data_IF_428520077657
#
_entry.id   IF_428520077657
#
_cell.length_a   1.000
_cell.length_b   1.000
_cell.length_c   1.000
_cell.angle_alpha   90.00
_cell.angle_beta   90.00
_cell.angle_gamma   90.00
#
_symmetry.space_group_name_H-M   'P 1'
#
loop_
_entity.id
_entity.type
_entity.pdbx_description
1 polymer ?
#
# COMPACT_ATOMS: atom_id res chain seq x y z
N UNK A 1 -11.57 -15.40 4.94
CA UNK A 1 -12.90 -15.11 3.95
C UNK A 1 -11.97 -14.39 2.57
N UNK A 2 -12.46 -14.67 1.62
CA UNK A 2 -11.42 -14.24 0.23
C UNK A 2 -12.11 -12.42 0.91
N UNK A 3 -11.43 -11.86 -0.24
CA UNK A 3 -12.32 -10.34 -0.48
C UNK A 3 -13.53 -10.31 -1.37
N UNK A 4 -13.43 -11.48 -2.40
CA UNK A 4 -14.75 -11.51 -2.84
C UNK A 4 -15.84 -12.10 -2.37
N UNK A 5 -15.97 -13.13 -1.49
CA UNK A 5 -16.91 -13.48 -0.30
C UNK A 5 -17.42 -12.42 0.25
N UNK A 6 -16.61 -12.15 0.77
CA UNK A 6 -16.86 -10.50 1.69
C UNK A 6 -17.83 -9.61 1.74
N UNK A 7 -17.15 -9.05 0.13
CA UNK A 7 -17.81 -8.42 -1.30
C UNK A 7 -19.50 -8.76 -1.33
N UNK A 8 -19.51 -10.25 -1.85
CA UNK A 8 -20.61 -10.63 -1.86
C UNK A 8 -21.69 -10.68 -0.83
N UNK A 9 -21.09 -11.17 0.32
CA UNK A 9 -21.51 -10.81 1.95
C UNK A 9 -22.39 -9.60 2.30
N UNK A 10 -21.41 -8.44 1.63
CA UNK A 10 -21.74 -6.91 2.10
C UNK A 10 -22.95 -6.56 1.10
N UNK A 11 -22.58 -6.91 -0.67
CA UNK A 11 -23.71 -6.90 -1.14
C UNK A 11 -25.05 -7.64 -1.00
N UNK A 12 -25.05 -8.44 -0.63
CA UNK A 12 -26.01 -9.26 -0.26
C UNK A 12 -26.85 -8.80 0.94
N UNK A 13 -25.92 -8.33 1.85
CA UNK A 13 -26.93 -7.18 2.79
C UNK A 13 -27.38 -5.77 2.75
N UNK A 14 -26.52 -5.62 2.11
CA UNK A 14 -27.00 -3.43 0.97
C UNK A 14 -28.83 -3.45 1.24
N UNK A 15 -29.10 -2.29 1.66
CA UNK A 15 -30.39 -1.70 1.79
C UNK A 15 -30.55 -1.39 0.07
N UNK A 16 -31.89 -1.54 -0.03
CA UNK A 16 -32.26 -1.07 -2.03
C UNK A 16 -31.79 0.28 -2.60
N UNK A 17 -31.84 1.22 -1.15
CA UNK A 17 -31.61 2.31 -2.34
C UNK A 17 -29.83 2.72 -2.07
N UNK A 18 -29.19 1.99 -1.24
CA UNK A 18 -27.77 1.84 -1.39
C UNK A 18 -27.41 1.00 -2.70
N UNK A 19 -27.86 0.13 -2.41
CA UNK A 19 -27.27 -0.65 -4.10
C UNK A 19 -27.88 0.03 -5.75
N UNK A 20 -29.02 0.43 -5.10
CA UNK A 20 -29.36 1.35 -6.81
C UNK A 20 -27.97 2.45 -6.86
N UNK A 21 -28.14 3.23 -6.07
CA UNK A 21 -26.89 3.86 -6.20
C UNK A 21 -25.42 3.21 -6.36
N UNK A 22 -25.12 2.49 -6.29
CA UNK A 22 -24.09 1.40 -5.83
C UNK A 22 -24.22 1.15 -7.59
N UNK A 23 -25.01 0.60 -7.81
CA UNK A 23 -25.14 0.31 -9.40
C UNK A 23 -25.08 1.40 -10.46
N UNK A 24 -26.05 2.49 -10.29
CA UNK A 24 -25.60 3.61 -10.89
C UNK A 24 -24.40 4.36 -11.19
N UNK A 25 -23.95 4.30 -10.15
CA UNK A 25 -21.82 4.93 -10.01
C UNK A 25 -21.36 3.76 -11.25
N UNK A 26 -21.50 2.16 -10.62
CA UNK A 26 -20.68 1.03 -11.53
C UNK A 26 -20.84 1.19 -12.75
N UNK A 27 -22.22 1.60 -13.19
CA UNK A 27 -22.48 1.76 -15.13
C UNK A 27 -21.79 3.12 -15.09
N UNK A 28 -21.48 4.51 -14.47
CA UNK A 28 -21.25 5.57 -15.07
C UNK A 28 -19.63 5.14 -15.04
N UNK A 29 -19.11 4.05 -14.26
CA UNK A 29 -17.64 3.74 -14.18
C UNK A 29 -17.44 2.96 -15.52
N UNK A 30 -17.96 2.11 -15.58
CA UNK A 30 -17.94 0.78 -16.52
C UNK A 30 -18.31 1.06 -17.68
N UNK A 31 -19.49 1.85 -18.16
CA UNK A 31 -19.63 2.10 -19.65
C UNK A 31 -19.37 4.02 -20.13
N UNK A 32 -18.86 4.61 -18.91
CA UNK A 32 -19.08 6.31 -18.78
C UNK A 32 -20.29 6.40 -19.24
N UNK A 33 -21.31 6.47 -19.11
CA UNK A 33 -22.48 6.46 -18.99
C UNK A 33 -22.64 7.40 -18.21
N UNK A 34 -23.94 8.58 -18.56
CA UNK A 34 -24.43 9.46 -17.60
C UNK A 34 -25.79 8.98 -16.82
N UNK A 35 -25.97 8.26 -15.84
CA UNK A 35 -27.47 7.54 -15.16
C UNK A 35 -27.74 8.84 -14.41
N UNK A 36 -28.83 8.75 -15.25
CA UNK A 36 -30.31 9.44 -14.62
C UNK A 36 -30.95 8.66 -13.41
N UNK A 37 -30.79 8.72 -11.94
CA UNK A 37 -31.75 8.23 -11.19
C UNK A 37 -33.06 8.62 -11.18
N UNK A 38 -34.51 8.12 -11.29
CA UNK A 38 -35.79 8.24 -10.60
C UNK A 38 -35.99 7.75 -9.65
N UNK A 39 -35.28 6.27 -9.14
CA UNK A 39 -35.79 5.67 -7.99
C UNK A 39 -34.92 5.80 -6.25
N UNK A 40 -34.26 7.44 -6.46
CA UNK A 40 -33.76 7.85 -5.33
C UNK A 40 -34.05 9.41 -5.07
N UNK A 41 -34.10 9.49 -4.41
CA UNK A 41 -34.38 10.91 -3.00
C UNK A 41 -33.02 11.39 -3.34
N UNK A 42 -33.14 12.72 -3.62
CA UNK A 42 -31.64 13.54 -3.87
C UNK A 42 -31.06 13.92 -2.24
N UNK A 43 -29.92 13.60 -2.26
CA UNK A 43 -28.79 13.63 -1.45
C UNK A 43 -29.46 12.91 0.23
N UNK A 44 -30.11 12.04 0.11
CA UNK A 44 -30.74 11.12 1.14
C UNK A 44 -30.54 9.67 0.74
N UNK A 45 -30.58 9.15 1.76
CA UNK A 45 -30.57 6.96 1.09
C UNK A 45 -32.43 6.52 1.33
N UNK A 46 -33.10 7.52 0.58
CA UNK A 46 -34.37 6.78 0.83
C UNK A 46 -35.26 7.04 -0.66
N UNK A 47 -35.57 5.15 -0.53
CA UNK A 47 -36.42 4.96 -1.93
C UNK A 47 -37.17 6.03 -2.29
N UNK A 48 -37.34 5.98 -3.69
CA UNK A 48 -38.72 6.76 -4.01
C UNK A 48 -39.49 5.88 -5.50
N UNK A 49 -40.61 5.60 -5.66
CA UNK A 49 -41.49 4.95 -6.59
C UNK A 49 -40.66 5.78 -8.23
N UNK A 50 -40.58 5.66 -8.84
CA UNK A 50 -39.80 5.51 -10.37
C UNK A 50 -40.16 4.65 -11.96
N UNK A 51 -40.18 4.27 -12.57
CA UNK A 51 -40.05 4.07 -13.94
C UNK A 51 -39.51 4.41 -14.97
N UNK A 52 -38.08 3.78 -15.03
CA UNK A 52 -37.81 2.87 -15.05
C UNK A 52 -36.97 3.98 -13.53
N UNK A 53 -36.12 2.51 -12.75
CA UNK A 53 -35.54 3.38 -11.86
C UNK A 53 -34.37 4.03 -11.83
N UNK A 54 -33.47 3.73 -12.88
CA UNK A 54 -32.33 4.98 -13.43
C UNK A 54 -32.77 4.47 -15.24
N UNK A 55 -32.64 5.88 -16.18
CA UNK A 55 -32.15 5.66 -17.49
C UNK A 55 -31.00 6.34 -17.41
N UNK A 56 -30.35 6.20 -18.84
CA UNK A 56 -29.44 6.65 -19.44
C UNK A 56 -29.71 7.38 -20.59
N UNK A 57 -29.63 8.19 -21.30
CA UNK A 57 -30.32 9.14 -22.56
C UNK A 57 -29.05 9.14 -23.72
N UNK A 58 -29.25 8.17 -24.90
CA UNK A 58 -28.21 8.29 -25.92
C UNK A 58 -28.02 9.50 -26.85
N UNK A 59 -27.05 9.39 -27.35
CA UNK A 59 -26.89 11.09 -28.23
C UNK A 59 -27.97 10.94 -29.70
N UNK A 60 -28.18 9.65 -30.09
CA UNK A 60 -28.98 9.72 -30.92
C UNK A 60 -30.44 9.80 -30.25
N UNK A 61 -30.82 9.72 -29.41
CA UNK A 61 -32.04 10.40 -29.18
C UNK A 61 -32.65 8.56 -27.73
N UNK A 62 -32.05 8.17 -28.23
CA UNK A 62 -32.41 6.46 -27.66
C UNK A 62 -32.25 6.81 -26.25
N UNK A 63 -32.66 5.36 -25.32
CA UNK A 63 -32.57 5.42 -24.47
C UNK A 63 -31.92 3.83 -23.25
N UNK A 64 -31.22 3.54 -22.51
CA UNK A 64 -30.93 2.53 -21.74
C UNK A 64 -31.83 2.61 -20.58
N UNK A 65 -32.79 1.57 -20.32
CA UNK A 65 -33.15 1.70 -19.11
C UNK A 65 -32.54 1.07 -18.00
N UNK A 66 -32.59 0.96 -16.65
CA UNK A 66 -31.53 0.20 -15.83
C UNK A 66 -32.95 -0.05 -14.23
N UNK A 67 -33.03 -1.08 -14.32
CA UNK A 67 -33.64 -1.59 -12.74
C UNK A 67 -33.33 -2.40 -12.21
N UNK A 68 -32.79 -2.01 -10.63
CA UNK A 68 -32.15 -2.92 -9.64
C UNK A 68 -33.65 -3.56 -8.43
N UNK A 69 -33.34 -5.01 -8.30
CA UNK A 69 -33.87 -5.26 -7.14
C UNK A 69 -32.88 -5.62 -6.07
N UNK A 70 -33.22 -5.76 -4.61
CA UNK A 70 -32.60 -6.57 -3.37
C UNK A 70 -33.78 -7.50 -3.12
N UNK A 71 -34.37 -7.82 -3.65
CA UNK A 71 -35.57 -9.08 -3.28
C UNK A 71 -34.85 -10.10 -3.20
N UNK A 72 -35.31 -11.07 -2.34
CA UNK A 72 -34.19 -12.78 -2.60
C UNK A 72 -34.98 -13.72 -2.87
N UNK A 73 -36.23 -13.38 -2.98
CA UNK A 73 -36.96 -14.64 -3.75
C UNK A 73 -37.85 -14.06 -4.79
N UNK A 74 -38.57 -15.20 -5.76
CA UNK A 74 -39.54 -14.60 -7.44
C UNK A 74 -38.70 -13.49 -7.92
N UNK A 75 -37.64 -13.54 -7.93
CA UNK A 75 -36.32 -12.29 -8.85
C UNK A 75 -37.28 -12.31 -10.07
N UNK A 76 -37.28 -13.53 -10.70
CA UNK A 76 -37.74 -13.87 -12.36
C UNK A 76 -39.65 -13.06 -12.08
N UNK A 77 -40.24 -13.19 -11.53
CA UNK A 77 -41.66 -12.63 -11.39
C UNK A 77 -41.41 -10.76 -11.43
N UNK A 78 -40.27 -10.34 -10.52
CA UNK A 78 -40.27 -9.14 -10.25
C UNK A 78 -39.67 -8.50 -10.93
N UNK A 79 -38.72 -9.05 -12.16
CA UNK A 79 -38.01 -8.56 -13.13
C UNK A 79 -39.22 -8.22 -14.59
N UNK A 80 -40.32 -9.43 -14.09
CA UNK A 80 -41.27 -9.48 -15.48
C UNK A 80 -42.17 -8.53 -15.25
N UNK A 81 -42.40 -8.04 -13.57
CA UNK A 81 -43.13 -7.11 -13.79
C UNK A 81 -42.76 -5.74 -14.39
N UNK A 82 -41.56 -5.40 -13.54
CA UNK A 82 -40.52 -4.10 -13.79
C UNK A 82 -40.55 -3.75 -15.53
N UNK A 83 -40.29 -4.91 -16.10
CA UNK A 83 -40.17 -4.48 -17.52
C UNK A 83 -41.36 -4.16 -18.13
N UNK A 84 -42.66 -5.01 -17.77
CA UNK A 84 -44.01 -4.91 -18.22
C UNK A 84 -44.16 -3.30 -17.65
N UNK A 85 -43.63 -2.69 -16.77
CA UNK A 85 -43.89 -1.64 -16.44
C UNK A 85 -42.84 -0.45 -17.57
N UNK A 86 -42.21 -0.92 -17.56
CA UNK A 86 -40.66 -0.14 -18.44
C UNK A 86 -41.16 -0.09 -19.96
N UNK A 87 -42.11 -0.62 -20.29
CA UNK A 87 -42.74 -1.07 -21.49
C UNK A 87 -44.00 -0.37 -22.07
N UNK A 88 -44.18 0.06 -20.90
CA UNK A 88 -45.89 1.02 -21.04
C UNK A 88 -45.38 2.70 -20.75
N UNK A 89 -45.53 3.15 -22.56
CA UNK A 89 -45.57 4.34 -22.77
C UNK A 89 -45.91 5.37 -21.75
N UNK A 90 -47.41 4.88 -21.07
CA UNK A 90 -48.06 5.37 -20.27
C UNK A 90 -47.57 5.82 -18.35
N UNK A 91 -46.45 4.96 -18.73
CA UNK A 91 -45.72 5.32 -17.54
C UNK A 91 -44.06 5.65 -17.44
N UNK A 92 -43.73 5.45 -18.13
CA UNK A 92 -41.85 6.11 -18.66
C UNK A 92 -42.00 7.33 -19.52
N UNK A 93 -43.31 7.38 -20.03
CA UNK A 93 -43.53 8.47 -21.25
C UNK A 93 -42.26 8.78 -22.29
N UNK A 94 -42.21 7.64 -22.46
CA UNK A 94 -40.72 6.95 -23.90
C UNK A 94 -41.40 5.78 -24.53
N UNK A 95 -41.56 5.95 -25.72
CA UNK A 95 -42.47 4.94 -26.78
C UNK A 95 -41.10 4.25 -26.83
N UNK A 96 -41.31 3.06 -26.84
CA UNK A 96 -41.16 1.32 -26.56
C UNK A 96 -39.74 1.54 -27.89
N UNK A 97 -40.00 1.40 -28.63
CA UNK A 97 -39.25 1.98 -30.02
C UNK A 97 -37.70 2.61 -29.83
N UNK A 98 -37.74 3.59 -28.81
CA UNK A 98 -36.35 4.02 -28.80
C UNK A 98 -36.17 3.77 -27.44
N UNK A 99 -36.70 2.23 -26.66
CA UNK A 99 -35.51 1.88 -26.00
C UNK A 99 -34.48 0.61 -26.43
N UNK A 100 -33.43 0.69 -26.63
CA UNK A 100 -32.17 0.22 -27.10
C UNK A 100 -31.93 -0.81 -26.03
N UNK A 101 -31.86 -0.69 -24.92
CA UNK A 101 -31.57 -2.15 -23.71
C UNK A 101 -32.03 -1.81 -22.43
N UNK A 102 -32.10 -2.48 -21.82
CA UNK A 102 -32.40 -2.71 -20.58
C UNK A 102 -31.82 -3.64 -19.52
N UNK A 103 -31.22 -2.85 -18.57
CA UNK A 103 -30.11 -3.41 -17.72
C UNK A 103 -30.38 -3.94 -16.27
N UNK A 104 -31.20 -5.02 -15.61
CA UNK A 104 -31.16 -5.46 -15.12
C UNK A 104 -30.28 -6.22 -13.90
N UNK A 105 -30.07 -5.58 -12.82
CA UNK A 105 -29.40 -5.68 -11.66
C UNK A 105 -29.90 -6.20 -10.29
N UNK A 106 -29.34 -7.53 -9.85
CA UNK A 106 -29.61 -7.70 -8.30
C UNK A 106 -28.87 -8.42 -7.57
N UNK A 107 -29.17 -7.85 -6.04
CA UNK A 107 -27.58 -8.51 -5.47
C UNK A 107 -28.07 -10.26 -4.74
N UNK A 108 -28.72 -10.80 -5.81
CA UNK A 108 -28.84 -12.07 -5.74
C UNK A 108 -28.82 -13.21 -7.08
N UNK A 109 -28.04 -14.49 -6.79
CA UNK A 109 -28.25 -15.33 -7.94
C UNK A 109 -29.48 -15.93 -8.46
N UNK A 110 -30.08 -15.95 -10.05
CA UNK A 110 -30.87 -16.26 -10.24
C UNK A 110 -30.41 -17.59 -11.32
N UNK A 111 -31.06 -18.35 -11.92
CA UNK A 111 -30.73 -19.51 -12.87
C UNK A 111 -30.40 -18.61 -14.25
N UNK A 112 -29.95 -19.75 -14.34
CA UNK A 112 -29.37 -19.15 -15.90
C UNK A 112 -30.67 -19.89 -17.04
N UNK A 113 -31.15 -20.20 -16.90
CA UNK A 113 -32.75 -20.39 -17.51
C UNK A 113 -33.78 -19.74 -17.32
N UNK A 114 -33.79 -18.62 -16.31
CA UNK A 114 -34.74 -17.64 -15.81
C UNK A 114 -34.47 -16.33 -16.14
N UNK A 115 -32.91 -16.36 -16.38
CA UNK A 115 -32.10 -15.04 -17.67
C UNK A 115 -32.36 -15.28 -18.61
N UNK A 116 -32.44 -16.45 -19.30
CA UNK A 116 -32.87 -16.51 -20.86
C UNK A 116 -34.45 -16.25 -20.94
N UNK A 117 -34.99 -16.78 -19.82
CA UNK A 117 -36.54 -16.45 -20.26
C UNK A 117 -36.86 -14.67 -20.33
N UNK A 118 -35.81 -13.86 -19.40
CA UNK A 118 -35.86 -12.47 -19.61
C UNK A 118 -35.07 -12.07 -20.56
N UNK A 119 -34.51 -12.54 -21.33
CA UNK A 119 -33.89 -12.01 -22.56
C UNK A 119 -34.68 -12.52 -23.82
N UNK A 120 -35.35 -13.75 -23.55
CA UNK A 120 -36.49 -13.67 -25.16
C UNK A 120 -37.45 -12.74 -24.72
N UNK A 121 -37.91 -12.15 -23.49
CA UNK A 121 -39.01 -11.74 -23.38
C UNK A 121 -38.85 -10.15 -23.61
N UNK A 122 -37.02 -9.52 -23.73
CA UNK A 122 -36.71 -8.24 -24.33
C UNK A 122 -36.75 -8.39 -25.14
N UNK A 123 -36.03 -9.46 -26.06
CA UNK A 123 -35.81 -9.73 -27.18
C UNK A 123 -37.00 -9.79 -28.39
N UNK A 124 -38.15 -10.35 -28.00
CA UNK A 124 -39.82 -10.18 -28.83
C UNK A 124 -40.64 -8.71 -28.95
N UNK A 125 -39.61 -7.51 -28.25
CA UNK A 125 -39.19 -6.64 -28.30
C UNK A 125 -38.70 -5.77 -29.21
N UNK A 126 -38.10 -6.39 -29.77
CA UNK A 126 -36.35 -5.69 -30.10
C UNK A 126 -35.63 -5.01 -29.10
N UNK A 127 -35.43 -5.55 -27.94
CA UNK A 127 -34.54 -4.60 -26.93
C UNK A 127 -33.52 -5.51 -26.71
N UNK A 128 -32.52 -5.51 -26.34
CA UNK A 128 -31.02 -6.02 -25.81
C UNK A 128 -31.54 -5.99 -24.44
N UNK A 129 -31.23 -7.32 -23.81
CA UNK A 129 -31.12 -7.15 -22.25
C UNK A 129 -29.54 -7.72 -21.33
N UNK A 130 -29.06 -6.71 -20.39
CA UNK A 130 -27.91 -7.02 -19.62
C UNK A 130 -28.06 -7.65 -18.59
N UNK A 131 -27.86 -8.07 -17.83
CA UNK A 131 -28.11 -8.61 -17.04
C UNK A 131 -27.03 -8.72 -15.54
N UNK A 132 -27.04 -8.31 -14.65
CA UNK A 132 -26.28 -8.18 -13.80
C UNK A 132 -26.91 -9.01 -12.09
N UNK A 133 -25.75 -10.24 -12.26
CA UNK A 133 -25.91 -10.66 -10.47
C UNK A 133 -24.55 -10.39 -9.84
N UNK A 134 -25.00 -11.22 -8.45
CA UNK A 134 -24.46 -10.95 -7.15
C UNK A 134 -22.82 -11.19 -7.17
N UNK A 135 -22.79 -12.45 -8.12
CA UNK A 135 -21.11 -12.98 -7.98
C UNK A 135 -20.88 -12.51 -9.34
N UNK A 136 -21.50 -12.19 -10.33
CA UNK A 136 -20.60 -11.28 -11.59
C UNK A 136 -20.33 -9.90 -11.33
N UNK A 137 -20.91 -9.17 -10.85
CA UNK A 137 -20.77 -7.98 -9.76
C UNK A 137 -19.36 -8.10 -8.87
N UNK A 138 -19.93 -8.55 -8.07
CA UNK A 138 -18.82 -9.16 -6.94
C UNK A 138 -17.14 -9.05 -7.57
N UNK A 139 -17.21 -9.70 -8.61
CA UNK A 139 -15.97 -10.37 -9.09
C UNK A 139 -15.09 -9.08 -9.80
N UNK A 140 -16.36 -8.43 -10.80
CA UNK A 140 -15.60 -7.11 -11.67
C UNK A 140 -15.99 -6.13 -10.43
N UNK A 141 -16.53 -6.14 -9.46
CA UNK A 141 -15.92 -4.85 -8.23
C UNK A 141 -14.51 -4.72 -7.45
N UNK A 142 -14.39 -6.61 -7.74
CA UNK A 142 -13.20 -6.55 -6.84
C UNK A 142 -11.96 -6.33 -8.03
N UNK A 143 -12.13 -6.69 -9.41
CA UNK A 143 -11.42 -7.02 -9.95
C UNK A 143 -10.65 -5.24 -10.86
N UNK A 144 -11.66 -4.65 -10.28
CA UNK A 144 -11.79 -3.26 -11.42
C UNK A 144 -12.22 -1.52 -10.64
N UNK A 145 -13.10 -2.24 -9.22
CA UNK A 145 -13.38 -1.20 -9.01
C UNK A 145 -13.66 -0.82 -7.37
N UNK A 146 -12.35 -0.65 -6.84
CA UNK A 146 -11.94 -1.29 -5.18
C UNK A 146 -12.29 0.06 -4.87
N UNK A 147 -12.69 1.10 -5.77
CA UNK A 147 -13.17 2.56 -4.47
C UNK A 147 -14.29 2.37 -4.58
N UNK A 148 -15.39 1.77 -5.73
CA UNK A 148 -16.71 1.51 -5.30
C UNK A 148 -17.00 0.45 -4.49
N UNK A 149 -15.95 -0.35 -4.15
CA UNK A 149 -15.93 -1.18 -3.03
C UNK A 149 -16.05 -0.54 -1.62
N UNK A 150 -15.20 0.48 -1.49
CA UNK A 150 -15.37 0.87 0.12
C UNK A 150 -15.77 1.94 0.02
N UNK A 151 -16.43 2.62 -0.60
CA UNK A 151 -17.40 3.79 -0.47
C UNK A 151 -18.63 3.53 -0.28
N UNK A 152 -19.43 2.28 -1.00
CA UNK A 152 -20.33 1.33 -0.30
C UNK A 152 -20.49 0.11 0.02
N UNK A 153 -20.02 -0.90 0.28
CA UNK A 153 -19.60 -1.82 1.27
C UNK A 153 -18.60 -1.74 2.22
N UNK A 154 -17.75 -0.36 2.28
CA UNK A 154 -17.07 -0.80 3.67
C UNK A 154 -15.76 -1.38 3.55
N UNK A 155 -15.85 -2.06 2.37
CA UNK A 155 -14.49 -3.37 2.25
C UNK A 155 -13.49 -2.78 1.60
N UNK A 156 -11.94 -3.02 1.91
CA UNK A 156 -11.23 -2.32 1.66
C UNK A 156 -10.53 -3.52 0.49
N UNK A 157 -10.50 -3.57 -0.92
CA UNK A 157 -10.06 -4.49 -1.53
C UNK A 157 -8.80 -3.81 -1.97
N UNK A 158 -7.77 -2.75 -2.00
CA UNK A 158 -6.53 -2.44 -2.34
C UNK A 158 -5.65 -1.68 -1.19
N UNK A 159 -5.33 -2.43 -0.54
CA UNK A 159 -4.72 -2.25 0.76
C UNK A 159 -3.20 -0.65 0.57
N UNK A 160 -3.52 -0.44 -0.99
CA UNK A 160 -2.26 0.49 -0.91
C UNK A 160 -0.97 0.17 -0.47
N UNK A 161 -0.69 -1.02 -0.57
CA UNK A 161 0.68 -1.51 -0.40
C UNK A 161 1.43 -1.48 -1.44
N UNK A 162 0.98 -1.57 -2.68
CA UNK A 162 1.87 -1.80 -4.37
C UNK A 162 1.78 -0.75 -4.70
N UNK A 163 2.90 0.29 -5.03
CA UNK A 163 2.94 1.23 -5.17
C UNK A 163 3.63 1.84 -6.29
N UNK A 164 3.85 2.75 -7.03
CA UNK A 164 4.37 2.99 -8.46
C UNK A 164 5.61 3.82 -7.49
N UNK A 165 6.65 4.68 -8.64
CA UNK A 165 7.94 4.89 -7.85
C UNK A 165 7.84 6.58 -7.12
N UNK A 166 6.77 7.26 -7.88
CA UNK A 166 6.54 8.63 -7.48
C UNK A 166 5.64 8.09 -5.68
N UNK A 167 4.76 7.25 -6.14
CA UNK A 167 3.70 7.02 -4.73
C UNK A 167 4.46 6.49 -3.95
N UNK A 168 5.47 5.54 -4.34
CA UNK A 168 6.57 4.85 -3.04
C UNK A 168 7.38 6.12 -2.34
N UNK A 169 8.06 6.89 -3.54
CA UNK A 169 9.16 8.61 -2.52
C UNK A 169 7.96 8.92 -1.98
N UNK A 170 6.72 9.50 -2.12
CA UNK A 170 5.69 10.35 -1.44
C UNK A 170 5.62 9.82 0.00
N UNK A 171 5.05 8.64 -0.15
CA UNK A 171 4.92 7.46 1.07
C UNK A 171 5.47 7.97 2.00
N UNK A 172 7.29 7.52 1.61
CA UNK A 172 8.43 7.17 2.30
C UNK A 172 8.96 8.20 2.85
N UNK A 173 8.91 9.65 2.16
CA UNK A 173 8.88 10.64 3.13
C UNK A 173 7.90 11.48 3.40
N UNK A 174 6.77 11.01 3.60
CA UNK A 174 5.58 11.65 4.19
C UNK A 174 5.84 11.42 5.79
N UNK A 175 6.42 10.07 6.35
CA UNK A 175 6.81 9.93 7.40
C UNK A 175 8.17 11.09 8.07
N UNK A 176 8.53 12.17 7.61
CA UNK A 176 8.70 12.87 8.17
C UNK A 176 10.54 12.95 8.50
N UNK A 177 11.09 11.72 8.93
CA UNK A 177 12.05 11.11 9.77
C UNK A 177 12.68 10.42 8.56
N UNK A 178 12.62 10.18 7.02
CA UNK A 178 12.89 9.69 6.36
C UNK A 178 14.16 10.54 5.46
N UNK A 179 15.20 10.33 5.69
CA UNK A 179 16.01 11.20 4.63
C UNK A 179 15.74 10.75 2.87
N UNK A 180 14.95 12.15 2.09
CA UNK A 180 14.57 12.49 1.09
C UNK A 180 15.50 11.78 -0.36
N UNK A 181 14.68 10.79 -0.92
CA UNK A 181 15.03 9.78 -2.06
C UNK A 181 15.35 10.43 -3.34
N UNK A 182 14.85 12.09 -3.54
CA UNK A 182 15.15 12.58 -4.59
C UNK A 182 16.12 13.97 -4.84
N UNK A 183 17.24 13.15 -4.01
CA UNK A 183 18.64 14.22 -3.52
C UNK A 183 19.33 13.58 -4.58
N UNK A 184 20.50 14.44 -4.74
CA UNK A 184 21.79 13.78 -5.45
C UNK A 184 22.34 12.92 -5.19
N UNK A 185 22.57 11.61 -6.04
CA UNK A 185 23.41 10.49 -5.52
C UNK A 185 24.63 10.85 -6.22
N UNK A 186 25.40 10.55 -5.55
CA UNK A 186 27.32 10.53 -5.70
C UNK A 186 28.13 9.70 -4.99
N UNK A 187 29.31 9.65 -5.12
CA UNK A 187 30.01 8.50 -4.80
C UNK A 187 29.87 7.57 -4.72
N UNK A 188 28.85 6.54 -5.80
CA UNK A 188 28.17 5.33 -5.24
C UNK A 188 28.50 4.70 -7.09
N UNK A 189 29.30 5.25 -7.74
CA UNK A 189 29.37 4.97 -9.26
C UNK A 189 29.23 3.63 -9.31
N UNK A 190 29.80 2.61 -8.39
CA UNK A 190 30.37 1.38 -8.35
C UNK A 190 29.66 0.24 -7.60
N UNK A 191 28.92 0.79 -7.05
CA UNK A 191 27.62 0.37 -6.15
C UNK A 191 26.18 0.45 -6.99
N UNK A 192 26.34 1.49 -8.01
CA UNK A 192 24.96 1.48 -9.13
C UNK A 192 25.46 0.35 -10.14
N UNK A 193 26.61 0.08 -10.33
CA UNK A 193 26.71 -0.41 -11.58
C UNK A 193 26.65 -2.06 -11.33
N UNK A 194 27.23 -2.09 -9.99
CA UNK A 194 27.24 -3.88 -9.29
C UNK A 194 25.69 -4.08 -9.08
N UNK A 195 24.70 -3.41 -8.70
CA UNK A 195 23.44 -3.57 -8.74
C UNK A 195 22.24 -3.66 -10.10
N UNK A 196 23.18 -3.10 -11.02
CA UNK A 196 22.57 -2.82 -12.68
C UNK A 196 23.17 -4.54 -13.20
N UNK A 197 24.07 -4.98 -12.86
CA UNK A 197 25.06 -6.55 -13.20
C UNK A 197 24.12 -7.51 -12.42
N UNK A 198 23.97 -7.40 -11.08
CA UNK A 198 23.26 -8.18 -10.23
C UNK A 198 21.67 -8.16 -10.65
N UNK A 199 20.90 -7.49 -11.34
CA UNK A 199 19.68 -7.10 -12.08
C UNK A 199 19.52 -8.03 -12.89
N UNK A 200 20.86 -8.02 -13.44
CA UNK A 200 20.38 -8.60 -14.94
C UNK A 200 20.47 -10.29 -14.34
N UNK A 201 21.55 -10.33 -13.80
CA UNK A 201 21.70 -12.01 -13.31
C UNK A 201 21.02 -12.89 -13.03
N UNK A 202 20.25 -12.02 -11.77
CA UNK A 202 19.28 -12.69 -10.65
C UNK A 202 18.11 -12.40 -10.77
N UNK A 203 17.56 -13.59 -10.07
CA UNK A 203 16.02 -13.43 -10.34
C UNK A 203 15.95 -12.19 -8.42
N UNK A 204 16.71 -12.18 -7.89
CA UNK A 204 16.79 -11.58 -6.49
C UNK A 204 17.89 -10.81 -6.19
N UNK A 205 18.00 -9.84 -6.27
CA UNK A 205 19.03 -8.60 -5.75
C UNK A 205 19.37 -8.17 -4.40
N UNK A 206 19.93 -8.81 -3.12
CA UNK A 206 19.58 -8.00 -1.98
C UNK A 206 20.78 -7.05 -2.24
N UNK A 207 20.09 -6.04 -1.38
CA UNK A 207 20.80 -4.80 -1.04
C UNK A 207 21.13 -4.83 0.22
N UNK A 208 22.09 -5.19 1.22
CA UNK A 208 22.41 -4.86 2.37
C UNK A 208 23.72 -4.32 2.84
N UNK A 209 23.02 -3.76 3.76
CA UNK A 209 24.22 -3.05 4.99
C UNK A 209 23.55 -2.33 6.09
N UNK A 210 24.39 -1.42 6.98
CA UNK A 210 24.13 -1.37 7.94
C UNK A 210 23.00 -0.02 7.73
N UNK A 211 22.05 0.42 8.98
CA UNK A 211 21.48 1.84 8.74
C UNK A 211 21.97 2.93 8.24
N UNK A 212 20.90 3.35 7.52
CA UNK A 212 21.67 4.97 7.08
C UNK A 212 22.54 5.01 5.90
N UNK A 213 23.31 4.20 5.64
CA UNK A 213 24.08 3.97 4.34
C UNK A 213 24.19 3.93 3.22
N UNK A 214 22.71 4.12 2.60
CA UNK A 214 21.51 4.68 1.59
C UNK A 214 21.08 3.52 0.63
N UNK A 215 21.32 2.32 1.52
CA UNK A 215 20.98 1.16 0.83
C UNK A 215 19.54 1.37 -0.52
N UNK A 216 18.23 2.08 -0.06
CA UNK A 216 16.91 2.72 0.09
C UNK A 216 17.40 3.57 -1.29
N UNK A 217 18.34 4.40 -1.22
CA UNK A 217 18.51 5.26 -1.73
C UNK A 217 19.24 5.09 -3.36
N UNK A 218 19.97 3.70 -3.59
CA UNK A 218 20.44 2.94 -4.79
C UNK A 218 19.67 2.20 -5.05
N UNK A 219 18.59 1.65 -4.37
CA UNK A 219 17.79 0.81 -4.91
C UNK A 219 16.57 1.44 -5.57
N UNK A 220 15.97 2.76 -5.55
CA UNK A 220 15.19 3.68 -6.11
C UNK A 220 16.52 4.65 -7.10
N UNK A 221 17.47 4.67 -7.19
CA UNK A 221 18.16 5.16 -8.44
C UNK A 221 18.09 4.38 -9.58
N UNK A 222 18.47 2.71 -8.92
CA UNK A 222 18.82 2.07 -9.98
C UNK A 222 17.76 0.92 -10.67
N UNK A 223 16.88 0.86 -9.93
CA UNK A 223 15.38 -0.37 -9.92
C UNK A 223 14.70 0.17 -10.93
N UNK A 224 13.77 1.60 -11.12
CA UNK A 224 13.32 2.35 -11.56
C UNK A 224 13.48 2.51 -13.47
N UNK A 225 14.73 2.43 -13.22
CA UNK A 225 15.37 3.12 -14.86
C UNK A 225 15.58 1.20 -15.25
N UNK A 226 16.53 0.37 -14.56
CA UNK A 226 16.54 -0.50 -15.18
C UNK A 226 15.60 -1.35 -15.38
N UNK A 227 14.43 -1.04 -14.57
CA UNK A 227 12.63 -1.81 -15.44
C UNK A 227 12.36 -1.05 -16.30
N UNK A 228 12.69 0.12 -16.64
CA UNK A 228 12.16 1.14 -17.96
C UNK A 228 12.75 0.39 -18.79
N UNK A 229 14.34 0.23 -18.56
CA UNK A 229 15.23 0.41 -20.16
C UNK A 229 15.30 -0.99 -20.34
N UNK A 230 14.63 -1.84 -19.76
CA UNK A 230 14.31 -3.45 -19.74
C UNK A 230 13.32 -4.37 -20.05
N UNK A 231 12.14 -3.30 -19.95
CA UNK A 231 10.91 -3.53 -20.15
C UNK A 231 9.93 -4.32 -19.30
N UNK A 232 10.74 -4.16 -17.57
CA UNK A 232 9.72 -4.40 -17.01
C UNK A 232 8.80 -3.24 -16.25
N UNK A 233 7.82 -3.49 -15.49
CA UNK A 233 6.83 -2.46 -14.52
C UNK A 233 7.53 -2.66 -13.50
N UNK A 234 8.28 -1.50 -12.78
CA UNK A 234 8.16 -1.06 -11.24
C UNK A 234 7.19 -1.44 -10.25
N UNK A 235 7.44 -1.65 -9.51
CA UNK A 235 6.32 -1.73 -8.60
C UNK A 235 7.05 -1.87 -7.06
N UNK A 236 6.90 -1.08 -6.17
CA UNK A 236 7.32 -0.92 -4.73
C UNK A 236 6.09 -1.40 -4.00
N UNK A 237 6.88 -2.59 -2.72
CA UNK A 237 5.86 -2.85 -1.52
C UNK A 237 6.18 -2.09 -0.17
N UNK A 238 5.25 -1.16 -0.07
CA UNK A 238 5.37 -0.12 1.37
C UNK A 238 4.26 -1.18 2.45
N UNK A 239 5.40 -1.81 3.29
CA UNK A 239 4.20 -2.11 4.91
C UNK A 239 3.63 -1.35 5.54
N UNK A 240 2.13 -1.35 5.29
CA UNK A 240 0.86 -0.73 6.43
C UNK A 240 0.96 -1.43 7.48
N UNK A 241 1.18 -2.65 7.65
CA UNK A 241 0.95 -3.79 8.41
C UNK A 241 -0.29 -4.33 8.91
N UNK A 242 -1.27 -4.26 7.10
CA UNK A 242 -2.09 -5.29 7.21
C UNK A 242 -1.68 -6.37 5.76
N UNK A 243 -2.80 -7.28 5.26
CA UNK A 243 -1.81 -8.88 4.51
C UNK A 243 -1.70 -7.83 3.52
N UNK A 244 -0.71 -8.56 2.96
CA UNK A 244 -0.40 -8.41 1.26
C UNK A 244 -0.75 -9.57 0.74
N UNK A 245 -1.33 -10.48 0.78
CA UNK A 245 -1.54 -12.09 0.02
C UNK A 245 -2.48 -11.43 -1.07
N UNK A 246 -2.98 -10.76 -0.76
CA UNK A 246 -4.74 -10.43 -1.70
C UNK A 246 -4.28 -9.82 -2.98
N UNK A 247 -3.51 -8.29 -2.48
CA UNK A 247 -2.93 -7.27 -3.58
C UNK A 247 -1.39 -8.13 -4.42
N UNK A 248 -0.82 -8.98 -3.74
CA UNK A 248 0.07 -9.39 -4.70
C UNK A 248 0.36 -10.32 -5.21
N UNK A 249 -1.57 -11.08 -5.24
CA UNK A 249 -2.07 -12.38 -5.97
C UNK A 249 -3.04 -11.51 -7.33
N UNK A 250 -3.57 -10.48 -7.21
CA UNK A 250 -4.33 -9.14 -7.86
C UNK A 250 -3.59 -8.39 -8.85
N UNK A 251 -2.08 -8.25 -8.42
CA UNK A 251 -1.16 -6.88 -9.28
C UNK A 251 -0.43 -8.05 -10.17
N UNK A 252 0.25 -9.33 -9.18
CA UNK A 252 0.96 -10.04 -10.20
C UNK A 252 0.95 -11.30 -10.89
N UNK A 253 -0.68 -11.64 -10.47
CA UNK A 253 -1.01 -12.75 -11.67
C UNK A 253 -1.62 -12.58 -12.81
N UNK A 254 -0.76 -11.50 -13.29
CA UNK A 254 -1.31 -11.17 -15.20
C UNK A 254 -0.24 -11.74 -15.71
N UNK A 255 -1.21 -12.08 -16.82
CA UNK A 255 -0.18 -12.84 -18.03
C UNK A 255 0.56 -12.05 -18.89
N UNK A 256 1.55 -12.38 -19.40
CA UNK A 256 2.50 -12.05 -20.01
C UNK A 256 2.77 -10.73 -19.86
N UNK A 257 3.20 -10.40 -18.52
CA UNK A 257 3.47 -8.88 -18.04
C UNK A 257 4.66 -9.45 -16.79
N UNK A 258 5.89 -8.64 -17.14
CA UNK A 258 7.33 -8.53 -16.59
C UNK A 258 7.27 -7.46 -15.77
N UNK A 259 7.40 -8.09 -14.26
CA UNK A 259 7.52 -7.05 -13.09
C UNK A 259 8.91 -6.89 -12.58
N UNK A 260 8.80 -5.65 -11.42
CA UNK A 260 10.41 -6.13 -11.45
C UNK A 260 9.89 -5.52 -10.04
N UNK A 261 9.83 -6.04 -8.82
CA UNK A 261 9.19 -5.56 -7.47
C UNK A 261 10.01 -4.77 -6.87
N UNK A 262 10.42 -3.92 -6.15
CA UNK A 262 11.70 -3.53 -5.22
C UNK A 262 10.27 -3.71 -3.74
N UNK A 263 11.21 -4.28 -2.74
CA UNK A 263 10.96 -4.63 -0.85
C UNK A 263 11.81 -3.52 -0.41
N UNK A 264 11.22 -2.79 0.25
CA UNK A 264 12.22 -1.73 1.22
C UNK A 264 11.72 -2.59 2.66
N UNK A 265 13.45 -3.04 3.39
CA UNK A 265 14.03 -3.47 4.50
C UNK A 265 13.00 -4.65 4.76
N UNK A 266 13.27 -5.81 3.80
CA UNK A 266 12.35 -6.91 4.10
C UNK A 266 12.53 -7.38 5.00
N UNK A 267 13.07 -7.29 6.31
CA UNK A 267 13.20 -7.50 7.14
C UNK A 267 11.67 -7.10 8.18
N UNK A 268 10.76 -6.30 7.78
CA UNK A 268 9.58 -5.89 7.98
C UNK A 268 8.34 -6.50 7.66
N UNK A 269 8.95 -6.59 6.37
CA UNK A 269 7.60 -7.41 5.33
C UNK A 269 8.09 -8.88 4.86
N UNK A 270 8.68 -9.90 5.57
CA UNK A 270 9.09 -11.02 5.30
C UNK A 270 8.03 -11.82 4.47
N UNK A 271 6.83 -11.92 5.17
CA UNK A 271 5.97 -12.79 4.84
C UNK A 271 5.17 -12.18 3.30
N UNK A 272 5.53 -11.27 2.65
CA UNK A 272 6.10 -10.60 1.23
C UNK A 272 6.66 -11.07 0.29
N UNK A 273 7.95 -11.34 1.20
CA UNK A 273 8.83 -12.05 0.48
C UNK A 273 8.27 -13.36 0.51
N UNK A 274 8.17 -14.15 1.69
CA UNK A 274 7.61 -15.56 1.46
C UNK A 274 6.84 -15.68 0.58
N UNK A 275 5.63 -15.41 0.30
CA UNK A 275 4.51 -15.37 -0.62
C UNK A 275 5.00 -15.09 -2.09
N UNK A 276 6.08 -14.48 -2.30
CA UNK A 276 6.73 -14.15 -3.60
C UNK A 276 7.74 -14.94 -4.09
N UNK A 277 8.24 -15.47 -3.28
CA UNK A 277 9.30 -17.17 -2.93
C UNK A 277 8.09 -18.38 -3.66
N UNK A 278 7.14 -18.43 -2.56
CA UNK A 278 6.10 -19.40 -3.18
C UNK A 278 5.47 -19.45 -4.29
N UNK A 279 5.66 -18.62 -5.29
CA UNK A 279 4.71 -18.03 -6.30
C UNK A 279 6.04 -18.45 -7.36
N UNK A 280 7.06 -18.06 -6.99
CA UNK A 280 7.74 -18.75 -8.06
C UNK A 280 8.21 -20.12 -8.28
N UNK A 281 8.08 -20.81 -7.07
CA UNK A 281 8.24 -22.10 -6.46
C UNK A 281 7.10 -23.02 -7.33
N UNK A 282 5.63 -22.55 -7.37
CA UNK A 282 4.64 -23.13 -7.78
C UNK A 282 4.34 -22.58 -8.53
N UNK A 283 5.06 -21.82 -9.96
CA UNK A 283 4.73 -21.71 -11.56
C UNK A 283 2.97 -21.08 -11.39
N UNK A 284 2.60 -20.54 -10.06
CA UNK A 284 1.54 -19.12 -10.15
C UNK A 284 1.25 -18.95 -10.75
N UNK A 285 2.72 -17.40 -11.46
CA UNK A 285 2.21 -16.55 -12.24
C UNK A 285 2.79 -16.85 -13.30
N UNK A 286 2.54 -16.09 -14.05
CA UNK A 286 2.23 -16.35 -15.98
C UNK A 286 3.40 -15.13 -16.39
N UNK A 287 3.74 -14.22 -15.13
CA UNK A 287 4.38 -12.65 -15.06
C UNK A 287 6.19 -13.30 -14.80
N UNK A 288 6.83 -12.76 -15.70
CA UNK A 288 8.49 -12.91 -15.50
C UNK A 288 8.21 -11.47 -14.13
N UNK A 289 8.58 -12.00 -12.95
CA UNK A 289 8.85 -11.05 -11.69
C UNK A 289 10.95 -11.11 -11.53
N UNK A 290 11.29 -10.19 -11.07
CA UNK A 290 12.60 -9.69 -10.70
C UNK A 290 12.02 -9.16 -9.02
N UNK A 291 12.53 -9.58 -8.03
CA UNK A 291 12.93 -8.34 -6.91
C UNK A 291 14.49 -7.83 -6.85
N UNK A 292 13.98 -6.61 -6.29
CA UNK A 292 15.22 -6.12 -5.46
C UNK A 292 14.62 -5.55 -4.12
N UNK A 293 15.60 -6.52 -3.02
CA UNK A 293 14.93 -6.20 -1.75
C UNK A 293 16.19 -5.28 -0.98
N UNK A 294 16.02 -4.50 -0.09
CA UNK A 294 16.88 -4.08 0.83
C UNK A 294 16.87 -4.97 2.41
N UNK A 295 17.85 -4.92 2.45
CA UNK A 295 17.82 -6.13 3.80
C UNK A 295 19.07 -5.34 4.52
N UNK A 296 18.67 -5.14 5.98
CA UNK A 296 20.20 -4.88 7.20
C UNK A 296 20.92 -5.79 7.63
N UNK A 297 22.49 -5.64 7.69
CA UNK A 297 23.24 -6.33 8.09
C UNK A 297 22.89 -7.74 9.04
N UNK A 298 22.25 -7.45 10.08
CA UNK A 298 21.89 -8.06 11.15
C UNK A 298 20.67 -9.28 10.64
N UNK A 299 19.72 -8.93 9.35
CA UNK A 299 18.96 -9.59 9.12
C UNK A 299 19.08 -10.65 7.78
N UNK A 300 20.40 -10.54 7.31
CA UNK A 300 20.80 -12.04 6.60
C UNK A 300 20.74 -12.82 6.31
N UNK A 301 20.10 -13.75 7.28
CA UNK A 301 19.65 -15.06 7.59
C UNK A 301 18.26 -14.95 6.62
N UNK A 302 17.45 -14.39 6.40
CA UNK A 302 16.22 -14.05 5.29
C UNK A 302 16.58 -14.41 3.96
N UNK A 303 18.10 -14.29 3.69
CA UNK A 303 18.98 -14.03 2.55
C UNK A 303 19.10 -15.56 2.43
N UNK A 304 19.45 -16.52 3.67
CA UNK A 304 20.06 -17.85 3.38
C UNK A 304 18.34 -18.76 3.29
N UNK A 305 16.99 -18.35 3.64
CA UNK A 305 16.41 -19.31 3.43
C UNK A 305 15.71 -19.00 1.94
N UNK A 306 16.51 -18.20 1.27
CA UNK A 306 15.66 -18.16 -0.13
C UNK A 306 16.07 -19.60 -0.84
N UNK A 307 15.01 -20.18 -1.88
CA UNK A 307 14.95 -21.50 -1.97
C UNK A 307 16.26 -21.76 -3.44
N UNK A 308 17.06 -22.73 -3.26
CA UNK A 308 18.31 -22.68 -4.12
C UNK A 308 18.42 -22.62 -5.48
N UNK A 309 16.77 -23.07 -5.73
CA UNK A 309 16.66 -23.10 -7.32
C UNK A 309 16.46 -21.57 -7.98
N UNK A 310 16.67 -20.97 -6.58
CA UNK A 310 16.50 -19.20 -7.14
C UNK A 310 17.63 -18.57 -7.06
N UNK A 311 18.41 -17.90 -8.15
CA UNK A 311 19.16 -17.20 -8.69
C UNK A 311 19.18 -15.64 -6.97
N UNK A 312 20.03 -15.93 -6.97
CA UNK A 312 20.23 -14.46 -5.89
C UNK A 312 21.41 -13.91 -6.43
N UNK A 313 21.70 -12.47 -5.89
CA UNK A 313 22.96 -11.83 -5.82
C UNK A 313 22.48 -11.23 -4.29
N UNK A 314 23.88 -10.79 -3.94
CA UNK A 314 24.14 -9.92 -2.79
C UNK A 314 24.97 -9.12 -2.87
N UNK A 315 24.71 -7.31 -2.73
CA UNK A 315 25.13 -6.32 -3.00
C UNK A 315 25.54 -5.69 -1.15
N UNK A 316 26.71 -6.07 -0.44
CA UNK A 316 26.95 -5.13 0.44
C UNK A 316 27.20 -3.69 0.53
N UNK A 317 26.43 -2.62 1.07
CA UNK A 317 26.87 -1.22 0.97
C UNK A 317 27.92 -1.07 1.99
N UNK A 318 28.72 -0.30 1.75
CA UNK A 318 29.41 -0.22 3.47
C UNK A 318 29.53 1.28 3.54
N UNK A 319 29.65 1.49 4.47
CA UNK A 319 30.10 3.10 4.92
C UNK A 319 30.96 4.03 3.92
N UNK A 320 30.44 5.43 3.97
CA UNK A 320 31.51 6.20 3.14
C UNK A 320 32.33 6.69 4.32
N UNK A 321 33.88 7.27 3.30
CA UNK A 321 34.25 8.22 3.54
C UNK A 321 34.03 9.20 3.98
N UNK A 322 34.63 10.40 4.86
CA UNK A 322 35.03 11.52 4.80
C UNK A 322 34.24 12.34 3.79
N UNK A 323 35.13 12.57 2.65
CA UNK A 323 35.59 12.98 1.14
C UNK A 323 33.99 12.71 0.80
N UNK A 324 33.32 11.93 0.27
CA UNK A 324 32.68 11.46 -0.39
C UNK A 324 31.30 11.53 0.56
N UNK A 325 30.99 11.72 2.04
CA UNK A 325 30.37 12.58 3.03
C UNK A 325 30.63 13.87 2.57
N UNK A 326 31.15 14.52 2.81
CA UNK A 326 31.50 16.20 2.37
C UNK A 326 30.78 16.43 0.94
N UNK A 327 31.29 15.56 -0.03
CA UNK A 327 30.58 15.70 -1.30
C UNK A 327 29.54 15.81 -1.48
N UNK A 328 28.61 14.40 -0.46
CA UNK A 328 26.95 14.82 -0.29
C UNK A 328 26.57 15.66 0.09
N UNK A 329 26.83 16.67 0.94
CA UNK A 329 26.58 17.70 1.70
C UNK A 329 26.77 18.68 1.04
N UNK A 330 27.87 18.98 0.26
CA UNK A 330 28.01 19.97 -1.17
C UNK A 330 26.76 20.09 -2.47
N UNK A 331 26.59 19.17 -2.35
CA UNK A 331 25.87 19.05 -3.63
C UNK A 331 24.27 19.15 -3.70
N UNK A 332 23.88 18.59 -2.42
CA UNK A 332 22.48 18.53 -1.76
C UNK A 332 21.88 19.84 -0.75
N UNK A 333 23.14 20.65 0.08
CA UNK A 333 23.18 21.58 0.32
C UNK A 333 23.88 23.24 0.63
N UNK A 334 22.95 24.14 0.04
CA UNK A 334 23.55 25.26 -0.26
C UNK A 334 24.54 25.79 1.45
N UNK A 335 25.48 26.83 1.05
CA UNK A 335 25.20 27.78 2.68
C UNK A 335 25.79 26.90 3.54
N UNK A 336 26.59 25.85 3.70
CA UNK A 336 27.42 24.79 4.65
C UNK A 336 28.91 25.38 4.81
N UNK A 337 28.97 26.17 6.07
CA UNK A 337 30.52 27.01 5.70
C UNK A 337 31.55 25.63 6.20
N UNK A 338 32.87 25.35 6.12
CA UNK A 338 33.79 25.16 6.48
C UNK A 338 33.54 24.49 7.85
N UNK A 339 33.46 25.28 8.61
CA UNK A 339 33.47 25.05 10.35
C UNK A 339 32.37 23.73 10.64
N UNK A 340 31.24 24.49 10.26
CA UNK A 340 30.06 23.30 10.63
C UNK A 340 30.05 22.14 9.61
N UNK A 341 30.70 22.19 8.28
CA UNK A 341 31.01 21.40 7.59
C UNK A 341 31.31 19.98 7.74
N UNK A 342 33.19 20.33 9.21
CA UNK A 342 33.96 19.58 9.65
C UNK A 342 33.43 19.00 10.95
N UNK A 343 32.29 19.98 11.83
CA UNK A 343 31.21 19.25 12.64
C UNK A 343 30.78 17.97 12.41
N UNK A 344 29.92 18.36 10.73
CA UNK A 344 28.45 17.59 10.57
C UNK A 344 29.25 16.15 9.99
N UNK A 345 30.69 16.37 9.86
CA UNK A 345 31.50 15.09 9.59
C UNK A 345 31.92 14.42 10.21
N UNK A 346 32.36 14.85 11.86
CA UNK A 346 32.37 14.56 12.91
C UNK A 346 31.11 13.54 13.61
N UNK A 347 29.91 14.41 13.66
CA UNK A 347 28.83 13.79 14.52
C UNK A 347 28.62 12.60 13.12
N UNK A 348 28.10 13.21 11.87
CA UNK A 348 27.76 11.73 11.08
C UNK A 348 28.50 10.36 11.03
N UNK A 349 29.73 10.62 11.57
CA UNK A 349 30.81 9.52 11.79
C UNK A 349 30.30 8.33 10.54
N UNK A 350 30.91 9.11 9.27
CA UNK A 350 30.46 8.39 7.55
C UNK A 350 29.15 7.69 7.37
N UNK A 351 28.11 8.40 8.40
CA UNK A 351 26.66 7.89 7.85
C UNK A 351 26.18 8.70 7.07
N UNK A 352 25.46 9.04 5.98
CA UNK A 352 24.91 9.44 5.17
C UNK A 352 23.89 10.12 5.53
N UNK A 353 23.05 9.54 6.28
CA UNK A 353 21.50 9.96 6.84
C UNK A 353 21.69 10.81 8.06
N UNK A 354 23.12 10.60 9.17
CA UNK A 354 23.11 11.79 9.97
C UNK A 354 23.81 13.23 9.14
N UNK A 355 25.06 12.79 8.49
CA UNK A 355 25.04 14.22 7.93
C UNK A 355 23.66 14.96 7.10
N UNK A 356 22.66 14.24 7.07
CA UNK A 356 21.71 14.74 5.80
C UNK A 356 20.65 15.72 7.03
N UNK A 357 20.47 14.65 8.30
CA UNK A 357 20.22 15.47 9.75
C UNK A 357 20.67 16.50 9.91
N UNK A 358 21.54 16.54 10.55
CA UNK A 358 22.94 17.68 10.95
C UNK A 358 22.60 19.04 9.67
N UNK A 359 22.85 18.68 8.30
CA UNK A 359 22.33 19.45 7.49
C UNK A 359 21.15 20.11 7.88
N UNK A 360 20.16 19.43 7.48
CA UNK A 360 18.75 19.98 7.63
C UNK A 360 18.44 21.42 9.04
N UNK A 361 19.15 20.26 9.87
CA UNK A 361 19.03 21.03 11.61
C UNK A 361 19.77 22.61 11.53
N UNK A 362 20.88 22.63 10.39
CA UNK A 362 22.11 23.63 10.35
C UNK A 362 21.30 24.85 9.63
N UNK A 363 20.37 24.12 8.09
CA UNK A 363 19.98 24.93 7.36
C UNK A 363 18.52 25.75 8.09
N UNK A 364 17.68 25.61 9.39
CA UNK A 364 16.76 25.56 9.90
C UNK A 364 17.16 26.83 10.97
N UNK A 365 18.60 26.87 11.05
CA UNK A 365 18.96 27.91 12.21
C UNK A 365 19.42 27.65 13.21
N UNK A 366 19.43 26.64 13.87
CA UNK A 366 19.46 26.10 15.05
C UNK A 366 20.77 25.12 14.93
N UNK A 367 22.31 25.75 14.59
CA UNK A 367 23.40 25.81 14.53
C UNK A 367 24.24 25.10 16.09
N UNK A 368 23.49 25.85 17.11
CA UNK A 368 23.90 25.37 18.10
C UNK A 368 23.50 23.30 18.53
N UNK A 369 22.58 23.09 17.46
CA UNK A 369 22.40 21.89 17.99
C UNK A 369 23.23 20.97 17.33
N UNK A 370 23.67 21.39 16.22
CA UNK A 370 24.80 20.61 15.91
C UNK A 370 25.95 20.52 16.60
N UNK A 371 26.53 21.11 17.77
CA UNK A 371 27.57 20.86 18.28
C UNK A 371 28.02 19.36 19.24
N UNK A 372 26.81 18.74 19.44
CA UNK A 372 26.76 17.51 19.56
C UNK A 372 25.38 16.19 19.25
N UNK A 373 25.48 14.77 19.52
CA UNK A 373 24.92 13.96 18.98
C UNK A 373 23.60 14.12 19.89
N UNK A 374 23.65 14.65 20.90
CA UNK A 374 22.12 14.63 22.07
C UNK A 374 21.42 16.17 21.43
N UNK A 375 21.86 17.01 21.48
CA UNK A 375 21.19 18.03 20.89
C UNK A 375 20.67 18.25 19.22
N UNK A 376 21.56 17.48 18.67
CA UNK A 376 21.51 16.86 16.92
C UNK A 376 19.98 16.48 17.24
N UNK A 377 19.94 14.65 17.80
CA UNK A 377 18.80 14.34 17.81
C UNK A 377 17.28 14.88 18.66
N UNK A 378 17.95 15.44 19.88
CA UNK A 378 16.90 16.24 20.25
C UNK A 378 16.21 17.10 19.63
N UNK A 379 16.58 17.63 18.73
CA UNK A 379 16.16 19.07 17.74
C UNK A 379 15.67 18.28 16.41
N UNK A 380 15.92 17.04 15.65
CA UNK A 380 15.57 16.44 14.71
C UNK A 380 14.18 15.77 15.29
N UNK A 381 14.26 15.03 16.83
CA UNK A 381 12.70 14.35 17.21
C UNK A 381 12.01 15.60 17.57
N UNK A 382 12.31 17.09 17.94
CA UNK A 382 11.24 17.93 18.48
C UNK A 382 10.21 18.32 17.04
N UNK A 383 11.07 18.31 15.80
CA UNK A 383 10.03 18.36 14.54
C UNK A 383 9.03 17.60 14.18
N UNK A 384 9.43 16.68 14.70
CA UNK A 384 8.76 15.31 14.84
C UNK A 384 7.58 14.79 16.20
N UNK A 385 8.09 15.54 17.54
CA UNK A 385 7.48 15.48 18.52
C UNK A 385 5.94 15.87 18.90
N UNK A 386 5.10 16.19 18.04
CA UNK A 386 4.06 17.06 17.87
C UNK A 386 2.68 15.32 17.64
N UNK A 387 3.52 14.30 17.36
CA UNK A 387 2.63 13.45 17.04
C UNK A 387 3.32 12.03 18.30
N UNK A 388 4.62 11.91 18.47
CA UNK A 388 4.96 10.90 19.48
C UNK A 388 5.91 11.52 21.02
N UNK A 389 5.69 12.32 21.24
CA UNK A 389 6.47 13.13 22.37
C UNK A 389 7.56 12.32 23.13
N UNK A 390 8.30 11.82 22.35
CA UNK A 390 9.28 10.79 22.83
C UNK A 390 10.00 12.00 24.53
N UNK A 391 10.12 13.02 24.33
CA UNK A 391 10.84 13.37 25.40
C UNK A 391 10.10 14.08 26.45
N UNK A 392 8.78 14.03 26.36
CA UNK A 392 7.83 14.51 27.19
C UNK A 392 6.96 13.86 27.76
N UNK A 393 6.70 12.51 26.89
CA UNK A 393 6.16 11.52 27.58
C UNK A 393 7.20 10.35 28.09
N UNK A 394 7.62 10.81 29.53
CA UNK A 394 8.17 9.68 30.13
C UNK A 394 8.12 8.03 30.08
N UNK A 395 7.26 7.82 29.62
CA UNK A 395 6.97 6.26 29.84
C UNK A 395 7.93 5.93 27.79
N UNK A 396 7.57 6.94 27.22
CA UNK A 396 8.22 6.44 25.98
C UNK A 396 10.08 6.59 26.38
N UNK A 397 10.26 8.05 26.80
CA UNK A 397 11.77 7.73 27.00
C UNK A 397 12.17 6.71 27.84
N UNK A 398 11.90 6.23 28.74
CA UNK A 398 11.83 4.96 29.29
C UNK A 398 12.04 3.90 28.89
N UNK A 399 10.94 3.64 27.78
CA UNK A 399 10.91 2.12 27.29
C UNK A 399 12.06 2.26 26.33
N UNK A 400 12.77 3.33 25.26
CA UNK A 400 13.61 3.82 24.47
C UNK A 400 14.70 3.27 25.16
N UNK A 401 15.39 3.82 26.23
CA UNK A 401 16.73 3.69 27.37
C UNK A 401 16.84 2.17 27.60
N UNK A 402 15.61 1.36 27.89
CA UNK A 402 15.10 -0.04 28.09
C UNK A 402 15.63 -0.80 27.13
N UNK A 403 15.13 -0.69 26.06
CA UNK A 403 15.89 -1.37 24.75
C UNK A 403 17.35 -1.06 24.46
N UNK A 404 17.23 -0.13 24.50
CA UNK A 404 19.16 0.65 24.20
C UNK A 404 19.85 0.03 25.58
N UNK A 405 19.44 0.08 26.70
CA UNK A 405 20.39 -1.14 27.57
C UNK A 405 20.38 -2.48 27.27
N UNK A 406 19.46 -3.35 27.09
CA UNK A 406 18.98 -4.55 26.84
C UNK A 406 19.56 -5.08 25.50
N UNK A 407 19.73 -3.69 24.56
CA UNK A 407 20.10 -4.18 22.95
C UNK A 407 19.00 -4.95 22.22
N UNK A 408 18.60 -6.10 23.03
CA UNK A 408 17.41 -6.51 22.43
C UNK A 408 16.43 -6.97 23.33
N UNK A 409 15.52 -6.88 23.14
CA UNK A 409 14.28 -7.15 24.03
C UNK A 409 13.17 -8.43 23.18
N UNK A 410 13.17 -9.41 23.87
CA UNK A 410 12.07 -10.21 23.51
C UNK A 410 10.84 -10.51 23.89
N UNK A 411 9.82 -9.52 23.83
CA UNK A 411 8.14 -9.53 24.73
C UNK A 411 7.80 -11.82 24.63
N UNK A 412 8.27 -12.34 23.89
CA UNK A 412 8.29 -13.98 24.47
C UNK A 412 9.14 -14.65 25.45
N UNK A 413 9.79 -13.99 25.71
CA UNK A 413 11.09 -14.30 26.90
C UNK A 413 10.50 -13.59 28.35
N UNK A 414 9.59 -14.83 28.81
CA UNK A 414 9.16 -14.25 30.08
C UNK A 414 9.91 -13.73 31.33
N UNK A 415 11.26 -14.39 31.04
CA UNK A 415 12.44 -13.81 31.88
C UNK A 415 13.12 -12.59 31.98
N UNK A 416 13.24 -12.22 30.95
CA UNK A 416 13.47 -11.09 30.39
C UNK A 416 12.11 -9.57 30.78
N UNK A 417 11.09 -9.91 30.12
CA UNK A 417 10.04 -9.02 30.67
C UNK A 417 9.65 -9.59 32.02
N UNK A 418 9.91 -10.07 33.11
CA UNK A 418 9.96 -10.31 34.47
C UNK A 418 10.26 -9.05 34.98
N UNK A 419 12.15 -9.39 34.72
CA UNK A 419 13.35 -8.42 34.82
C UNK A 419 12.51 -7.09 34.89
N UNK A 420 12.32 -6.69 33.70
CA UNK A 420 12.00 -5.27 32.89
C UNK A 420 11.31 -4.73 33.74
N UNK A 421 9.84 -5.39 34.25
CA UNK A 421 9.16 -4.96 34.66
C UNK A 421 9.47 -4.66 36.77
N UNK A 422 9.91 -5.50 37.16
CA UNK A 422 10.45 -5.68 38.32
C UNK A 422 11.76 -4.52 38.57
N UNK A 423 12.92 -4.18 37.79
CA UNK A 423 13.78 -3.21 37.74
C UNK A 423 14.02 -1.99 37.70
N UNK A 424 12.64 -1.65 36.47
CA UNK A 424 12.01 -0.41 35.82
C UNK A 424 10.69 -0.24 35.79
N UNK A 425 9.98 -1.06 36.36
CA UNK A 425 8.17 -0.41 36.76
C UNK A 425 7.78 -0.55 35.50
N UNK A 426 8.26 -1.35 34.21
CA UNK A 426 7.52 -1.22 33.26
C UNK A 426 6.96 -2.27 32.31
N UNK A 427 5.58 -2.55 32.22
CA UNK A 427 5.30 -3.91 31.55
C UNK A 427 5.44 -3.69 29.88
N UNK A 428 6.36 -3.93 29.61
CA UNK A 428 6.72 -4.17 28.23
C UNK A 428 5.56 -4.70 26.93
N UNK A 429 4.60 -5.54 27.41
CA UNK A 429 3.74 -6.02 26.84
C UNK A 429 2.34 -5.63 26.75
N UNK A 430 2.10 -4.60 28.15
CA UNK A 430 1.18 -3.93 28.00
C UNK A 430 1.54 -2.72 26.89
N UNK A 431 2.20 -2.49 26.79
CA UNK A 431 2.66 -1.06 26.23
C UNK A 431 3.49 -1.64 24.40
N UNK A 432 3.19 -2.54 24.31
CA UNK A 432 3.49 -2.67 22.62
C UNK A 432 2.69 -2.03 21.92
N UNK A 433 1.93 -1.82 21.87
CA UNK A 433 0.86 -0.43 21.27
C UNK A 433 1.78 0.81 20.61
N UNK A 434 2.60 1.20 22.14
CA UNK A 434 3.37 2.48 21.99
C UNK A 434 5.01 1.69 21.01
N UNK A 435 5.33 0.46 21.73
CA UNK A 435 6.63 -0.06 20.96
C UNK A 435 6.02 -0.33 19.47
N UNK A 436 5.57 -0.46 18.56
CA UNK A 436 4.30 -0.93 17.34
C UNK A 436 4.81 0.97 16.85
N UNK A 437 4.28 1.36 17.47
CA UNK A 437 4.05 3.16 16.79
C UNK A 437 5.55 3.69 16.46
N UNK A 438 6.62 3.39 17.82
CA UNK A 438 8.01 3.83 17.73
C UNK A 438 8.85 3.07 16.53
N UNK A 439 8.35 2.03 15.89
CA UNK A 439 8.66 0.91 15.30
C UNK A 439 8.70 1.75 13.84
N UNK A 440 6.93 1.97 13.74
CA UNK A 440 6.85 2.90 12.40
C UNK A 440 7.34 4.34 12.27
N UNK A 441 7.82 4.80 13.14
CA UNK A 441 8.66 5.88 13.18
C UNK A 441 10.61 5.79 13.10
N UNK A 442 10.63 4.77 12.71
CA UNK A 442 11.74 3.90 12.71
C UNK A 442 12.91 4.00 14.08
N UNK A 443 12.72 4.37 15.04
CA UNK A 443 13.50 4.43 16.44
C UNK A 443 13.61 2.98 16.92
N UNK A 444 12.73 1.97 16.57
CA UNK A 444 12.58 0.41 16.76
C UNK A 444 12.90 -0.30 15.45
N UNK A 445 13.93 -1.06 15.05
CA UNK A 445 13.50 -2.50 14.39
C UNK A 445 12.96 -3.52 15.06
N UNK A 446 11.72 -3.89 14.83
CA UNK A 446 11.35 -5.19 15.22
C UNK A 446 10.89 -6.57 14.47
N UNK A 447 11.29 -7.63 14.95
CA UNK A 447 11.32 -9.03 14.15
C UNK A 447 10.03 -9.81 15.09
N UNK A 448 9.79 -10.30 13.87
CA UNK A 448 8.05 -11.14 13.86
C UNK A 448 6.78 -10.53 14.92
N UNK A 449 6.77 -9.56 14.94
CA UNK A 449 5.93 -8.47 15.97
C UNK A 449 6.58 -9.11 17.65
N UNK A 450 7.65 -9.60 17.82
CA UNK A 450 8.08 -10.51 19.45
C UNK A 450 9.55 -9.64 19.51
N UNK A 451 10.24 -9.14 18.88
CA UNK A 451 11.56 -8.63 19.10
C UNK A 451 11.81 -7.55 18.89
N UNK A 452 12.56 -6.65 19.82
CA UNK A 452 13.23 -4.89 19.33
C UNK A 452 14.20 -4.70 19.91
N UNK A 453 14.97 -3.71 18.78
CA UNK A 453 15.97 -3.46 19.57
C UNK A 453 15.85 -1.47 18.65
N UNK A 454 16.57 -1.14 19.28
CA UNK A 454 16.84 0.36 18.56
C UNK A 454 17.43 0.60 17.10
N UNK A 455 17.01 0.91 16.61
CA UNK A 455 17.34 0.52 14.56
C UNK A 455 18.38 1.27 14.46
N UNK A 456 18.92 2.22 14.91
CA UNK A 456 20.37 2.99 15.22
C UNK A 456 21.19 3.04 16.13
N UNK A 457 22.91 2.55 16.15
CA UNK A 457 23.76 2.29 17.32
C UNK A 457 23.97 4.02 17.87
N UNK A 458 23.99 4.72 17.44
CA UNK A 458 24.02 6.09 17.83
C UNK A 458 23.09 6.66 18.45
N UNK A 459 21.80 6.75 18.18
CA UNK A 459 20.28 7.01 18.71
C UNK A 459 20.66 6.17 20.20
N UNK A 460 21.03 4.63 19.98
CA UNK A 460 20.97 3.68 21.16
C UNK A 460 22.35 4.31 22.33
N UNK A 461 23.13 4.48 22.06
CA UNK A 461 23.92 5.42 22.61
C UNK A 461 23.58 6.91 23.38
N UNK A 462 22.66 7.91 22.34
CA UNK A 462 22.54 9.14 22.93
C UNK A 462 20.98 8.59 23.80
N UNK A 463 20.79 7.74 23.77
CA UNK A 463 18.95 7.33 24.52
C UNK A 463 19.92 6.58 25.70
N UNK A 464 21.14 6.25 26.19
CA UNK A 464 21.64 6.15 27.32
C UNK A 464 22.09 6.76 28.12
N UNK A 465 22.98 7.83 27.41
CA UNK A 465 23.19 8.83 28.25
C UNK A 465 22.25 9.88 28.79
#
# INVERSE_FOLDING_TARGET
MSKINQIEQELSQIDASKFHKLINTYLSKKFSFMVHSNGTKIGEDKPISGTPDSFVALEDGDYIFVECTTQKSDILSKFLKDLKKCFDETKTGISISKIKKVILACNSDIKSNEIESLKEYCRSKDIDLYFIGISSLANDLYANYSKIVYDFLGVSVDTVQILDESEFITEYESGGYATPLNTVLCCRDKEVANIELALKDSQITFITGKAGVGKTRLAIEVAPKFAKENGYKFKAIFNRGVNIYDDLMAYFNVKDERFLIFIDDVNRIHQALGYLLSSFSKKITNSQIKIVATVRDYAKDIIEKVPSNISRSVIEIQSMDNISVSEIISKNFKNIDPIHNEKILEISQNNPRMAFMACKIAQNGSFDAVNNTYDLYKEYFKSADNDINIFGDIDIGKIVAIVAFFRVIDRQNDKQVEVIKQAFEVDIVAIWDKIEKLHKYEIFDMYENSVIKVSDQILATYLFL
#
